data_IF_750930685574
#
_entry.id   IF_750930685574
#
_cell.length_a   1.000
_cell.length_b   1.000
_cell.length_c   1.000
_cell.angle_alpha   90.00
_cell.angle_beta   90.00
_cell.angle_gamma   90.00
#
_symmetry.space_group_name_H-M   'P 1'
#
loop_
_entity.id
_entity.type
_entity.pdbx_description
1 polymer ?
#
# COMPACT_ATOMS: atom_id res chain seq x y z
N UNK A 1 15.47 -28.00 -4.70
CA UNK A 1 14.61 -26.92 -5.19
C UNK A 1 15.02 -26.46 -4.10
N UNK A 2 15.54 -24.71 -4.72
CA UNK A 2 16.30 -23.81 -3.84
C UNK A 2 15.33 -23.27 -3.14
N UNK A 3 15.11 -22.70 -1.89
CA UNK A 3 14.08 -21.46 -1.52
C UNK A 3 14.00 -20.55 -2.34
N UNK A 4 14.97 -19.32 -2.91
CA UNK A 4 15.12 -18.89 -3.55
C UNK A 4 14.17 -19.08 -4.86
N UNK A 5 14.07 -19.78 -5.09
CA UNK A 5 12.85 -20.39 -6.49
C UNK A 5 11.04 -20.62 -6.18
N UNK A 6 11.18 -20.93 -4.73
CA UNK A 6 9.93 -20.72 -3.90
C UNK A 6 9.32 -19.76 -4.26
N UNK A 7 9.91 -18.72 -3.20
CA UNK A 7 9.80 -17.31 -2.96
C UNK A 7 9.13 -16.09 -4.02
N UNK A 8 10.15 -16.27 -5.57
CA UNK A 8 9.74 -15.92 -6.37
C UNK A 8 7.99 -16.40 -7.33
N UNK A 9 8.32 -17.77 -6.98
CA UNK A 9 6.96 -17.87 -7.99
C UNK A 9 5.70 -18.03 -6.73
N UNK A 10 6.02 -17.86 -5.43
CA UNK A 10 5.09 -17.35 -4.53
C UNK A 10 4.51 -16.00 -5.27
N UNK A 11 5.59 -14.95 -5.19
CA UNK A 11 5.07 -13.98 -5.51
C UNK A 11 4.33 -13.66 -6.97
N UNK A 12 4.69 -14.38 -7.83
CA UNK A 12 4.28 -14.59 -8.92
C UNK A 12 2.97 -14.86 -8.95
N UNK A 13 2.51 -15.19 -8.08
CA UNK A 13 0.87 -16.28 -8.11
C UNK A 13 0.22 -15.16 -7.42
N UNK A 14 1.09 -14.89 -6.51
CA UNK A 14 0.20 -13.29 -5.79
C UNK A 14 -0.34 -12.19 -6.63
N UNK A 15 0.91 -11.54 -7.69
CA UNK A 15 0.41 -11.04 -8.81
C UNK A 15 -0.32 -11.44 -10.12
N UNK A 16 -1.03 -12.69 -9.86
CA UNK A 16 -1.78 -13.12 -10.53
C UNK A 16 -3.08 -13.05 -10.72
N UNK A 17 -3.64 -13.06 -9.26
CA UNK A 17 -4.71 -12.96 -8.64
C UNK A 17 -5.51 -11.39 -9.07
N UNK A 18 -6.86 -11.78 -9.42
CA UNK A 18 -7.52 -10.48 -10.01
C UNK A 18 -7.71 -9.57 -9.06
N UNK A 19 -8.20 -10.36 -7.69
CA UNK A 19 -8.50 -9.60 -6.45
C UNK A 19 -7.35 -8.43 -5.92
N UNK A 20 -5.97 -9.16 -5.39
CA UNK A 20 -4.75 -8.74 -5.16
C UNK A 20 -4.61 -8.02 -6.24
N UNK A 21 -4.48 -7.78 -7.87
CA UNK A 21 -3.74 -6.43 -8.85
C UNK A 21 -5.32 -5.82 -8.27
N UNK A 22 -6.33 -5.65 -8.19
CA UNK A 22 -7.31 -5.04 -8.05
C UNK A 22 -7.26 -3.83 -6.56
N UNK A 23 -7.08 -4.65 -5.78
CA UNK A 23 -6.66 -4.01 -4.50
C UNK A 23 -5.46 -3.22 -4.31
N UNK A 24 -4.71 -3.98 -5.23
CA UNK A 24 -2.75 -3.06 -5.33
C UNK A 24 -3.63 -1.80 -6.23
N UNK A 25 -4.03 -2.02 -7.40
CA UNK A 25 -3.87 -0.80 -8.44
C UNK A 25 -4.56 0.31 -7.98
N UNK A 26 -5.72 0.08 -6.44
CA UNK A 26 -6.86 0.84 -6.44
C UNK A 26 -6.09 1.82 -4.94
N UNK A 27 -5.11 0.76 -4.31
CA UNK A 27 -4.12 1.53 -3.42
C UNK A 27 -3.09 2.30 -3.62
N UNK A 28 -2.62 2.14 -4.99
CA UNK A 28 -1.68 2.81 -5.43
C UNK A 28 -2.40 4.02 -6.34
N UNK A 29 -3.91 3.67 -6.43
CA UNK A 29 -4.23 5.23 -7.41
C UNK A 29 -4.68 6.18 -6.25
N UNK A 30 -5.08 5.62 -4.93
CA UNK A 30 -5.38 6.65 -3.77
C UNK A 30 -3.78 7.14 -2.95
N UNK A 31 -2.70 6.50 -3.24
CA UNK A 31 -1.74 6.91 -2.94
C UNK A 31 -1.11 8.47 -4.14
N UNK A 32 -1.12 8.34 -5.58
CA UNK A 32 -0.84 8.84 -6.18
C UNK A 32 -1.76 10.47 -6.18
N UNK A 33 -3.14 10.04 -5.82
CA UNK A 33 -4.21 11.08 -5.49
C UNK A 33 -3.94 12.00 -4.45
N UNK A 34 -3.25 11.47 -3.63
CA UNK A 34 -2.87 12.04 -2.31
C UNK A 34 -1.84 12.68 -2.23
N UNK A 35 -0.73 12.23 -3.06
CA UNK A 35 0.36 12.72 -3.62
C UNK A 35 0.46 14.24 -4.38
N UNK A 36 -0.78 14.00 -5.38
CA UNK A 36 -0.81 15.31 -5.93
C UNK A 36 -1.54 16.32 -5.09
N UNK A 37 -2.81 16.06 -4.15
CA UNK A 37 -2.94 16.97 -3.13
C UNK A 37 -1.80 17.77 -2.57
N UNK A 38 -0.80 16.91 -1.68
CA UNK A 38 0.13 17.33 -0.91
C UNK A 38 1.17 17.97 -1.97
N UNK A 39 2.00 17.67 -3.09
CA UNK A 39 2.19 18.56 -4.00
C UNK A 39 1.78 19.76 -3.58
N UNK A 40 0.40 20.38 -4.67
CA UNK A 40 0.07 21.61 -4.67
C UNK A 40 -0.53 21.68 -3.31
N UNK A 41 -0.83 21.42 -2.12
CA UNK A 41 -1.07 21.85 -0.66
C UNK A 41 0.02 22.80 0.02
N UNK A 42 0.75 21.51 0.05
CA UNK A 42 1.87 20.97 1.28
C UNK A 42 3.12 22.09 0.60
N UNK A 43 3.31 22.14 -1.25
CA UNK A 43 3.99 22.43 -1.75
C UNK A 43 5.38 21.59 -1.57
N UNK A 44 5.42 20.18 -1.23
CA UNK A 44 5.92 19.24 -1.09
C UNK A 44 6.43 18.93 -2.31
N UNK A 45 7.88 18.12 -2.58
CA UNK A 45 8.24 17.54 -4.03
C UNK A 45 7.19 16.59 -4.26
N UNK A 46 7.31 15.66 -5.34
CA UNK A 46 6.55 14.42 -5.57
C UNK A 46 6.90 13.44 -5.11
N UNK A 47 8.14 13.42 -4.63
CA UNK A 47 8.60 12.13 -3.87
C UNK A 47 8.38 12.24 -2.65
N UNK A 48 8.25 13.59 -1.64
CA UNK A 48 8.18 13.51 -0.56
C UNK A 48 6.56 13.38 -0.56
N UNK A 49 6.06 13.46 -1.38
CA UNK A 49 4.34 13.53 -1.20
C UNK A 49 4.19 12.08 -1.20
N UNK A 50 4.89 11.67 -2.16
CA UNK A 50 4.56 10.02 -2.22
C UNK A 50 4.71 8.83 -1.37
N UNK A 51 5.85 9.56 -0.34
CA UNK A 51 6.72 9.05 0.45
C UNK A 51 5.65 9.10 1.67
N UNK A 52 5.36 10.42 2.09
CA UNK A 52 4.04 10.98 3.23
C UNK A 52 3.06 10.11 3.09
N UNK A 53 2.79 9.94 1.86
CA UNK A 53 1.10 9.42 1.49
C UNK A 53 1.32 7.59 1.87
N UNK A 54 2.42 7.13 1.88
CA UNK A 54 2.99 5.50 1.92
C UNK A 54 2.85 5.16 3.55
N UNK A 55 3.81 6.37 4.09
CA UNK A 55 4.04 6.12 5.68
C UNK A 55 3.04 5.90 6.27
N UNK A 56 1.87 7.24 5.73
CA UNK A 56 0.69 7.44 6.32
C UNK A 56 -0.26 6.30 6.55
N UNK A 57 -0.74 5.81 5.50
CA UNK A 57 -1.53 4.57 5.45
C UNK A 57 -0.85 3.46 5.89
N UNK A 58 0.48 3.32 6.35
CA UNK A 58 1.29 2.10 6.45
C UNK A 58 1.30 2.05 7.83
N UNK A 59 1.04 3.04 8.33
CA UNK A 59 1.05 3.62 9.77
C UNK A 59 2.81 3.44 10.16
N UNK A 60 3.50 3.64 9.40
CA UNK A 60 5.00 3.87 9.78
C UNK A 60 4.95 5.11 10.38
N UNK A 61 4.88 6.03 9.84
CA UNK A 61 4.40 7.21 10.27
C UNK A 61 6.27 7.82 11.25
N UNK A 62 7.19 8.47 10.30
CA UNK A 62 8.40 8.65 10.68
C UNK A 62 8.29 9.81 11.54
N UNK A 63 7.45 10.82 11.28
CA UNK A 63 7.36 11.89 11.69
C UNK A 63 7.95 13.19 11.23
N UNK A 64 9.00 12.77 10.10
CA UNK A 64 10.09 14.06 9.53
C UNK A 64 9.05 14.97 8.16
N UNK A 65 7.60 14.96 8.18
CA UNK A 65 6.72 15.35 7.43
C UNK A 65 5.36 15.43 8.20
N UNK A 66 4.72 16.45 8.47
CA UNK A 66 3.54 16.75 8.17
C UNK A 66 2.97 17.68 7.85
N UNK A 67 2.01 17.71 7.23
CA UNK A 67 0.67 19.10 6.60
C UNK A 67 1.12 19.79 8.02
N UNK A 68 1.22 21.23 7.26
CA UNK A 68 1.43 22.36 7.80
C UNK A 68 -0.20 23.25 7.94
N UNK A 69 -0.68 22.84 6.44
CA UNK A 69 -1.79 23.54 6.32
C UNK A 69 -2.78 23.49 6.99
N UNK A 70 -4.09 24.10 7.16
CA UNK A 70 -5.51 23.48 7.69
C UNK A 70 -6.00 22.32 6.52
N UNK A 71 -6.03 22.93 5.76
CA UNK A 71 -6.18 21.79 3.99
C UNK A 71 -5.68 20.57 4.33
N UNK A 72 -4.24 20.47 4.72
CA UNK A 72 -3.66 19.23 4.71
C UNK A 72 -3.86 18.12 5.94
N UNK A 73 -3.74 18.90 7.13
CA UNK A 73 -4.58 18.43 8.25
C UNK A 73 -5.60 17.72 7.97
N UNK A 74 -6.75 18.42 7.70
CA UNK A 74 -7.93 17.52 7.46
C UNK A 74 -8.38 16.34 6.35
N UNK A 75 -7.55 16.81 5.19
CA UNK A 75 -7.41 15.55 4.42
C UNK A 75 -6.96 14.61 5.11
N UNK A 76 -5.51 14.63 5.62
CA UNK A 76 -4.83 13.19 6.10
C UNK A 76 -5.90 13.00 7.19
N UNK A 77 -6.77 13.29 7.54
CA UNK A 77 -7.42 13.12 9.10
C UNK A 77 -8.60 11.77 8.02
N UNK A 78 -9.44 12.54 7.46
CA UNK A 78 -9.73 11.89 5.87
C UNK A 78 -9.30 10.37 5.76
N UNK A 79 -8.27 11.11 5.01
CA UNK A 79 -7.38 10.02 3.90
C UNK A 79 -6.71 8.96 5.07
N UNK A 80 -6.30 8.82 6.42
CA UNK A 80 -6.36 7.23 6.93
C UNK A 80 -7.13 6.48 7.74
N UNK A 81 -8.16 7.30 7.92
CA UNK A 81 -9.27 6.46 7.66
C UNK A 81 -9.54 5.47 6.74
N UNK A 82 -9.49 6.40 5.33
CA UNK A 82 -10.22 5.65 4.51
C UNK A 82 -8.57 4.37 3.79
N UNK A 83 -7.58 5.03 3.57
CA UNK A 83 -6.31 4.81 3.26
C UNK A 83 -5.49 3.15 4.38
N UNK A 84 -5.89 3.56 5.37
CA UNK A 84 -5.57 2.10 6.72
C UNK A 84 -6.40 1.22 6.02
N UNK A 85 -7.41 0.99 6.48
CA UNK A 85 -8.58 0.09 5.80
C UNK A 85 -7.89 -0.86 4.50
N UNK A 86 -8.00 -0.32 3.12
CA UNK A 86 -7.54 -0.63 1.85
C UNK A 86 -5.93 -1.06 2.16
N UNK A 87 -5.05 -0.10 2.75
CA UNK A 87 -3.69 -0.62 3.03
C UNK A 87 -3.80 -2.18 3.78
N UNK A 88 -4.45 -2.33 5.01
CA UNK A 88 -4.37 -3.45 5.39
C UNK A 88 -5.30 -4.67 4.56
N UNK A 89 -6.21 -4.26 3.81
CA UNK A 89 -7.06 -5.42 3.14
C UNK A 89 -5.77 -5.98 1.84
N UNK A 90 -5.15 -5.08 1.53
CA UNK A 90 -4.31 -5.50 0.29
C UNK A 90 -3.25 -6.15 1.34
N UNK A 91 -2.58 -5.62 2.16
CA UNK A 91 -1.72 -6.86 2.88
C UNK A 91 -1.77 -8.29 3.21
N UNK A 92 -3.14 -8.32 3.83
CA UNK A 92 -3.99 -9.48 4.14
C UNK A 92 -3.87 -10.33 3.10
N UNK A 93 -4.74 -9.85 1.72
CA UNK A 93 -5.16 -10.52 0.61
C UNK A 93 -3.76 -11.28 -0.09
N UNK A 94 -2.73 -10.56 -0.21
CA UNK A 94 -1.83 -10.74 -0.54
C UNK A 94 -0.83 -11.77 0.26
N UNK A 95 -1.13 -11.68 1.68
CA UNK A 95 -0.24 -12.58 2.59
C UNK A 95 -1.26 -13.98 2.61
N UNK A 96 -2.53 -14.18 2.28
CA UNK A 96 -3.51 -15.21 2.04
C UNK A 96 -3.56 -15.72 0.91
N UNK A 97 -3.11 -15.12 -0.28
CA UNK A 97 -2.71 -15.84 -1.47
C UNK A 97 -1.34 -16.58 -1.57
N UNK A 98 -0.55 -15.81 -0.75
CA UNK A 98 0.98 -16.28 -0.72
C UNK A 98 1.04 -17.64 0.61
N UNK A 99 0.24 -17.57 1.55
CA UNK A 99 -0.29 -18.94 1.97
C UNK A 99 -0.97 -19.59 1.63
N UNK A 100 -2.19 -19.96 1.33
CA UNK A 100 -3.00 -20.70 0.33
C UNK A 100 -2.32 -21.86 -0.83
N UNK A 101 -1.14 -20.92 -1.53
CA UNK A 101 -0.31 -22.04 -2.33
C UNK A 101 0.47 -22.64 -1.26
N UNK A 102 1.15 -22.71 -0.66
CA UNK A 102 1.82 -23.58 0.15
C UNK A 102 1.18 -24.69 1.13
N UNK A 103 -0.09 -24.19 1.43
CA UNK A 103 -0.75 -25.64 1.36
C UNK A 103 -1.02 -26.58 0.46
N UNK A 104 -2.26 -25.74 -0.64
CA UNK A 104 -1.86 -26.90 -1.58
C UNK A 104 -0.75 -27.95 -2.28
N UNK A 105 0.66 -27.42 -2.12
CA UNK A 105 1.53 -27.93 -2.98
C UNK A 105 2.24 -28.94 -1.13
N UNK A 106 1.84 -28.80 -0.55
CA UNK A 106 2.34 -29.80 0.58
C UNK A 106 1.33 -31.40 0.33
N UNK A 107 -0.02 -31.26 -0.09
CA UNK A 107 -0.88 -32.10 0.00
C UNK A 107 -0.61 -32.89 -1.43
N UNK A 108 0.03 -32.25 -2.48
CA UNK A 108 0.53 -33.26 -3.48
C UNK A 108 1.94 -33.43 -3.83
#
# INVERSE_FOLDING_TARGET
>A
MNALTRISRGIGVAFKDGRVKGLLAFTAGMILWASVFYHYVEGWSWLDSIYFSVVTISTVGFGDFSPETAAGKIFTMIYIIVGLGIFVTTATTVADTILSQNDEKSEK
#
